data_IF_511496465005
#
_entry.id   IF_511496465005
#
_cell.length_a   1.000
_cell.length_b   1.000
_cell.length_c   1.000
_cell.angle_alpha   90.00
_cell.angle_beta   90.00
_cell.angle_gamma   90.00
#
_symmetry.space_group_name_H-M   'P 1'
#
loop_
_entity.id
_entity.type
_entity.pdbx_description
1 polymer ?
#
# COMPACT_ATOMS: atom_id res chain seq x y z
N UNK A 1 4.21 10.25 7.30
CA UNK A 1 4.26 9.41 6.77
C UNK A 1 5.35 8.52 7.05
N UNK A 2 4.95 7.14 7.29
CA UNK A 2 6.23 6.33 8.01
C UNK A 2 6.62 5.99 6.44
N UNK A 3 8.46 5.17 6.33
CA UNK A 3 8.40 4.68 5.60
C UNK A 3 9.61 3.63 5.81
N UNK A 4 9.41 2.27 6.03
CA UNK A 4 10.42 1.23 5.94
C UNK A 4 11.11 1.18 4.81
N UNK A 5 12.41 1.52 4.59
CA UNK A 5 13.50 1.33 4.03
C UNK A 5 14.11 0.32 4.44
N UNK A 6 14.53 -0.69 3.55
CA UNK A 6 15.47 -1.94 3.65
C UNK A 6 16.42 -2.28 3.05
N UNK A 7 17.91 -2.27 3.69
CA UNK A 7 19.34 -2.63 2.64
C UNK A 7 18.95 -1.45 1.78
N UNK A 8 19.88 -0.56 2.26
CA UNK A 8 19.82 1.09 1.40
C UNK A 8 21.06 1.37 1.13
N UNK A 9 21.72 -0.04 1.33
CA UNK A 9 22.80 0.08 0.62
C UNK A 9 23.00 -0.47 -0.73
N UNK A 10 21.83 -1.02 -1.36
CA UNK A 10 21.99 -1.78 -2.75
C UNK A 10 21.13 -0.74 -3.40
N UNK A 11 22.25 -0.82 -4.75
CA UNK A 11 21.98 -0.11 -6.02
C UNK A 11 20.73 -0.12 -6.36
N UNK A 12 20.03 -0.93 -6.83
CA UNK A 12 18.72 -1.28 -7.14
C UNK A 12 17.50 -1.07 -6.49
N UNK A 13 16.47 -0.08 -6.73
CA UNK A 13 15.32 -0.01 -5.82
C UNK A 13 14.26 -0.14 -6.14
N UNK A 14 13.04 -0.91 -4.69
CA UNK A 14 11.67 -1.44 -5.44
C UNK A 14 10.95 -0.69 -4.71
N UNK A 15 10.17 0.02 -5.04
CA UNK A 15 9.13 0.58 -3.96
C UNK A 15 7.74 -0.31 -3.96
N UNK A 16 7.55 -0.61 -3.07
CA UNK A 16 5.85 -1.44 -2.46
C UNK A 16 5.03 -0.56 -2.30
N UNK A 17 3.96 -0.22 -2.68
CA UNK A 17 2.99 0.14 -1.98
C UNK A 17 1.55 -0.64 -1.46
N UNK A 18 1.12 -0.88 -0.32
CA UNK A 18 0.08 -1.71 0.20
C UNK A 18 -1.01 -1.16 -0.40
N UNK A 19 -2.08 -2.19 -0.45
CA UNK A 19 -3.54 -2.46 -0.14
C UNK A 19 -3.98 -1.44 1.25
N UNK A 20 -5.61 -1.02 0.71
CA UNK A 20 -6.37 -0.75 2.26
C UNK A 20 -6.36 -1.95 3.39
N UNK A 21 -6.10 -1.78 4.46
CA UNK A 21 -6.06 -2.71 5.47
C UNK A 21 -4.63 -3.63 5.54
N UNK A 22 -3.95 -2.93 5.08
CA UNK A 22 -2.75 -3.52 4.86
C UNK A 22 -1.52 -2.54 5.73
N UNK A 23 -0.08 -2.99 5.79
CA UNK A 23 0.96 -1.95 5.89
C UNK A 23 2.18 -2.55 5.57
N UNK A 24 3.11 -1.51 5.41
CA UNK A 24 5.05 -1.75 5.19
C UNK A 24 5.32 -2.65 5.71
N UNK A 25 4.83 -3.31 7.11
CA UNK A 25 5.23 -4.52 7.52
C UNK A 25 4.51 -5.55 6.57
N UNK A 26 3.30 -5.75 6.04
CA UNK A 26 2.86 -6.90 5.55
C UNK A 26 3.55 -7.09 3.95
N UNK A 27 3.60 -5.78 3.26
CA UNK A 27 4.54 -6.14 2.29
C UNK A 27 5.48 -6.41 2.34
N UNK A 28 6.65 -6.06 3.21
CA UNK A 28 7.71 -6.50 3.59
C UNK A 28 7.63 -7.64 3.75
N UNK A 29 6.73 -9.00 4.80
CA UNK A 29 6.61 -10.15 4.66
C UNK A 29 5.95 -10.38 3.55
N UNK A 30 4.99 -9.98 2.81
CA UNK A 30 4.59 -11.06 0.95
C UNK A 30 5.32 -10.80 0.55
N UNK A 31 6.13 -9.61 0.17
CA UNK A 31 7.20 -9.81 -1.17
C UNK A 31 8.51 -9.46 -1.08
N UNK A 32 9.12 -8.32 0.26
CA UNK A 32 10.42 -8.12 0.14
C UNK A 32 11.00 -9.41 0.26
N UNK A 33 10.34 -10.07 1.85
CA UNK A 33 11.02 -11.26 1.90
C UNK A 33 11.18 -12.37 1.14
N UNK A 34 10.62 -12.60 0.27
CA UNK A 34 10.40 -13.85 -0.75
C UNK A 34 11.20 -13.21 -1.76
N UNK A 35 11.41 -12.29 -2.07
CA UNK A 35 12.16 -11.47 -3.35
C UNK A 35 14.08 -11.31 -3.25
N UNK A 36 14.10 -11.39 -1.95
CA UNK A 36 15.56 -11.53 -1.41
C UNK A 36 16.49 -10.14 -0.78
N UNK A 37 17.75 -10.29 -0.54
CA UNK A 37 18.47 -8.92 0.27
C UNK A 37 19.33 -8.18 -0.57
N UNK A 38 19.16 -8.55 -2.26
CA UNK A 38 20.27 -7.62 -3.29
C UNK A 38 19.34 -6.27 -3.74
N UNK A 39 18.11 -6.47 -3.16
CA UNK A 39 17.19 -4.80 -3.26
C UNK A 39 17.36 -3.72 -2.30
N UNK A 40 17.38 -2.56 -2.64
CA UNK A 40 16.54 -1.77 -1.57
C UNK A 40 14.95 -2.03 -1.65
N UNK A 41 14.30 -1.37 -0.84
CA UNK A 41 13.04 -1.56 -0.33
C UNK A 41 12.84 -0.45 0.20
N UNK A 42 11.68 0.40 -0.48
CA UNK A 42 11.13 1.45 -0.15
C UNK A 42 9.41 1.08 0.06
N UNK A 43 9.30 0.97 1.43
CA UNK A 43 7.48 0.25 2.00
C UNK A 43 7.06 1.58 2.54
N UNK A 44 6.15 2.03 1.89
CA UNK A 44 5.60 3.27 2.94
C UNK A 44 4.34 2.88 3.19
N UNK A 45 4.21 3.10 4.69
CA UNK A 45 2.68 3.25 5.03
C UNK A 45 2.14 4.13 5.23
N UNK A 46 1.29 4.23 4.12
CA UNK A 46 0.19 5.13 3.91
C UNK A 46 -0.79 5.97 5.06
N UNK A 47 -1.01 6.89 5.27
CA UNK A 47 -1.88 7.51 6.29
C UNK A 47 -2.43 7.04 6.55
N UNK A 48 -2.81 6.49 7.58
CA UNK A 48 -4.20 5.76 8.30
C UNK A 48 -3.40 4.23 8.49
N UNK A 49 -2.81 3.95 7.89
CA UNK A 49 -2.30 2.63 8.04
C UNK A 49 -0.74 2.35 9.20
N UNK A 50 -0.82 1.30 9.57
CA UNK A 50 0.25 0.53 9.58
C UNK A 50 0.82 1.71 11.03
N UNK A 51 2.50 1.74 11.22
CA UNK A 51 2.96 3.75 12.18
C UNK A 51 2.40 4.51 11.60
N UNK A 52 1.87 4.83 10.60
CA UNK A 52 1.05 5.79 10.03
C UNK A 52 -0.29 6.12 10.79
N UNK A 53 -0.73 5.10 11.22
CA UNK A 53 -2.19 4.71 11.86
C UNK A 53 -3.08 6.24 12.42
N UNK A 54 -1.84 7.02 13.51
CA UNK A 54 -2.44 8.34 13.87
C UNK A 54 -2.56 9.56 12.64
N UNK A 55 -1.92 9.26 11.65
CA UNK A 55 -2.24 10.59 10.43
C UNK A 55 -3.41 10.32 10.02
N UNK A 56 -4.31 11.54 8.87
CA UNK A 56 -5.16 11.19 7.73
C UNK A 56 -4.85 11.48 6.91
N UNK A 57 -5.29 10.02 6.28
CA UNK A 57 -5.51 10.25 4.75
C UNK A 57 -6.42 10.70 4.02
N UNK A 58 -5.90 12.10 3.42
CA UNK A 58 -6.48 12.93 2.60
C UNK A 58 -6.88 12.40 1.35
N UNK A 59 -5.98 12.25 0.05
CA UNK A 59 -5.84 11.77 -0.74
C UNK A 59 -4.86 10.89 -1.88
N UNK A 60 -4.41 10.19 -2.38
CA UNK A 60 -3.83 9.54 -3.14
C UNK A 60 -2.89 9.92 -3.82
N UNK A 61 -3.31 11.64 -4.33
CA UNK A 61 -2.32 12.17 -4.93
C UNK A 61 -1.44 13.18 -3.42
N UNK A 62 -2.61 13.21 -2.49
CA UNK A 62 -0.98 13.60 -1.32
C UNK A 62 -0.25 12.66 -0.75
N UNK A 63 -0.92 11.39 -0.58
CA UNK A 63 0.43 10.39 -0.48
C UNK A 63 1.14 9.62 -1.84
N UNK A 64 0.90 10.15 -2.61
CA UNK A 64 2.19 10.02 -4.09
C UNK A 64 2.87 11.26 -3.93
N UNK A 65 2.67 12.32 -3.31
CA UNK A 65 3.48 13.64 -3.01
C UNK A 65 4.52 13.37 -1.72
N UNK A 66 3.64 12.65 -0.66
CA UNK A 66 4.91 12.53 0.50
C UNK A 66 5.99 11.48 0.08
N UNK A 67 5.49 10.02 -0.49
CA UNK A 67 6.86 9.27 -1.17
C UNK A 67 7.67 10.13 -2.10
N UNK A 68 7.28 10.64 -2.89
CA UNK A 68 8.45 11.64 -3.92
C UNK A 68 8.89 12.46 -3.24
N UNK A 69 8.45 13.04 -2.43
CA UNK A 69 9.52 13.67 -1.52
C UNK A 69 10.37 12.88 -0.72
N UNK A 70 10.04 11.80 -0.07
CA UNK A 70 11.06 10.71 0.57
C UNK A 70 11.89 10.52 -0.64
N UNK A 71 11.55 9.95 -1.80
CA UNK A 71 12.64 9.17 -2.79
C UNK A 71 13.40 10.57 -3.31
N UNK A 72 13.21 11.65 -3.29
CA UNK A 72 14.01 12.97 -3.74
C UNK A 72 14.80 13.13 -2.24
N UNK A 73 14.47 13.32 -1.52
CA UNK A 73 15.38 13.85 -0.24
C UNK A 73 16.17 12.30 -0.20
N UNK A 74 16.22 11.23 -0.45
CA UNK A 74 17.04 10.54 -0.56
C UNK A 74 17.44 9.92 -1.51
N UNK A 75 18.11 10.98 -2.76
CA UNK A 75 18.61 10.92 -3.84
C UNK A 75 18.29 9.61 -4.88
N UNK A 76 17.03 8.78 -4.21
CA UNK A 76 16.38 7.71 -5.52
C UNK A 76 15.59 8.66 -6.96
N UNK A 77 16.84 8.64 -7.94
CA UNK A 77 16.08 8.86 -9.03
C UNK A 77 15.47 7.66 -9.72
N UNK A 78 15.78 6.65 -9.57
CA UNK A 78 15.66 5.46 -10.53
C UNK A 78 14.44 3.98 -9.93
N UNK A 79 13.92 3.68 -10.30
CA UNK A 79 13.12 2.56 -9.01
C UNK A 79 13.18 1.39 -10.41
N UNK A 80 14.09 -0.19 -9.61
CA UNK A 80 14.06 -0.97 -10.75
C UNK A 80 12.26 -1.47 -11.00
N UNK A 81 11.88 -1.49 -9.89
CA UNK A 81 10.36 -1.90 -9.91
C UNK A 81 9.33 -1.04 -9.02
N UNK A 82 8.51 -0.81 -9.18
CA UNK A 82 7.27 -0.31 -8.78
C UNK A 82 6.32 -0.96 -8.40
N UNK A 83 5.63 -1.44 -7.42
CA UNK A 83 4.13 -2.35 -7.09
C UNK A 83 3.31 -1.61 -6.45
N UNK A 84 2.27 -1.81 -6.87
CA UNK A 84 1.18 -1.06 -5.89
C UNK A 84 -0.12 -1.48 -6.24
N UNK A 85 -0.56 -1.95 -5.16
CA UNK A 85 -2.44 -3.10 -4.55
C UNK A 85 -2.84 -2.17 -4.34
N UNK A 86 -4.57 -2.51 -4.93
CA UNK A 86 -5.38 -1.65 -4.62
C UNK A 86 -5.17 -0.01 -4.44
N UNK A 87 -5.51 0.22 -3.16
CA UNK A 87 -5.36 1.78 -2.91
C UNK A 87 -3.64 2.25 -3.38
N UNK A 88 -2.96 1.25 -3.07
CA UNK A 88 -1.52 1.53 -3.49
C UNK A 88 -0.98 1.58 -4.62
N UNK A 89 -1.98 1.24 -5.35
CA UNK A 89 -1.88 1.30 -7.19
C UNK A 89 -2.55 2.55 -7.30
N UNK A 90 -3.37 2.97 -6.66
CA UNK A 90 -4.14 4.20 -7.32
C UNK A 90 -2.67 5.81 -6.78
N UNK A 91 -2.14 4.97 -5.52
CA UNK A 91 -1.17 6.05 -5.24
C UNK A 91 -0.02 6.27 -5.92
N UNK A 92 0.21 4.46 -6.87
CA UNK A 92 1.28 4.63 -7.23
C UNK A 92 1.32 4.93 -8.88
N UNK A 93 0.14 5.68 -9.07
CA UNK A 93 -0.43 5.55 -11.21
C UNK A 93 -0.62 7.22 -10.65
N UNK A 94 -0.87 7.62 -9.46
CA UNK A 94 -0.09 9.45 -9.20
C UNK A 94 1.13 9.77 -9.23
N UNK A 95 1.80 8.77 -8.36
CA UNK A 95 3.66 8.74 -8.45
C UNK A 95 3.96 8.94 -10.04
N UNK A 96 3.16 8.32 -10.64
CA UNK A 96 4.33 8.11 -12.26
C UNK A 96 3.99 9.38 -13.09
N UNK A 97 3.42 10.51 -12.53
CA UNK A 97 3.41 12.28 -13.06
C UNK A 97 4.80 12.78 -12.40
N UNK A 98 5.50 12.53 -11.78
CA UNK A 98 6.99 13.29 -11.13
C UNK A 98 7.83 12.35 -12.62
N UNK A 99 8.34 13.21 -13.93
CA UNK A 99 9.14 13.13 -14.48
C UNK A 99 10.41 12.40 -14.33
N UNK A 100 10.59 13.30 -13.02
CA UNK A 100 12.30 13.33 -12.65
C UNK A 100 12.40 11.85 -11.80
N UNK A 101 11.93 10.85 -11.77
CA UNK A 101 11.62 9.58 -11.36
C UNK A 101 11.49 8.49 -12.06
N UNK A 102 13.03 7.27 -12.75
CA UNK A 102 12.62 6.74 -13.53
C UNK A 102 12.01 5.38 -13.16
N UNK A 103 11.22 4.55 -13.92
CA UNK A 103 10.38 3.39 -13.41
C UNK A 103 10.56 2.42 -14.26
N UNK A 104 11.87 1.25 -14.04
CA UNK A 104 11.88 0.03 -14.99
C UNK A 104 10.68 -0.08 -15.18
N UNK A 105 9.89 -1.23 -14.19
CA UNK A 105 9.18 -1.87 -14.53
C UNK A 105 7.75 -1.64 -13.54
N UNK A 106 6.53 -1.49 -13.87
CA UNK A 106 5.74 -1.11 -12.85
C UNK A 106 4.64 -1.77 -12.92
N UNK A 107 4.01 -2.64 -11.75
CA UNK A 107 3.44 -3.58 -11.61
C UNK A 107 1.98 -2.83 -10.78
N UNK A 108 0.74 -3.04 -11.51
CA UNK A 108 -0.70 -2.78 -10.41
C UNK A 108 -1.19 -4.21 -10.27
N UNK A 109 -1.61 -4.23 -9.12
CA UNK A 109 -2.22 -5.25 -8.38
C UNK A 109 -4.29 -5.24 -7.90
N UNK A 110 -4.93 -5.40 -8.47
CA UNK A 110 -6.17 -5.08 -8.15
C UNK A 110 -6.83 -3.80 -8.30
N UNK A 111 -6.19 -2.69 -9.02
CA UNK A 111 -6.31 -1.81 -9.19
C UNK A 111 -7.92 -1.29 -10.05
N UNK A 112 -8.61 -0.48 -9.54
CA UNK A 112 -10.08 -0.31 -10.13
C UNK A 112 -9.71 1.20 -10.71
N UNK A 113 -9.60 1.58 -11.79
CA UNK A 113 -9.52 2.47 -12.86
C UNK A 113 -10.44 3.47 -13.10
N UNK A 114 -12.12 2.91 -12.28
CA UNK A 114 -13.44 3.41 -12.99
C UNK A 114 -13.78 4.66 -12.45
N UNK A 115 -14.65 5.33 -13.84
CA UNK A 115 -14.92 6.51 -13.56
C UNK A 115 -15.91 6.98 -12.06
N UNK A 116 -15.59 7.78 -11.20
CA UNK A 116 -17.06 7.70 -10.15
C UNK A 116 -18.05 7.45 -10.57
N UNK A 117 -18.61 6.28 -9.85
CA UNK A 117 -20.09 6.03 -10.58
C UNK A 117 -20.76 5.91 -8.88
N UNK A 118 -21.82 7.41 -8.40
CA UNK A 118 -22.34 7.23 -7.34
C UNK A 118 -23.86 6.37 -6.95
N UNK A 119 -23.54 5.72 -7.91
CA UNK A 119 -24.63 4.54 -7.98
C UNK A 119 -23.75 3.10 -6.83
N UNK A 120 -22.43 3.10 -7.24
CA UNK A 120 -21.33 1.94 -7.42
C UNK A 120 -20.95 2.52 -5.90
N UNK A 121 -20.55 3.98 -5.82
CA UNK A 121 -20.33 4.73 -4.52
C UNK A 121 -21.32 4.25 -3.28
N UNK A 122 -22.40 4.31 -3.16
CA UNK A 122 -23.88 3.92 -2.57
C UNK A 122 -23.76 2.54 -2.07
N UNK A 123 -23.49 1.93 -3.06
CA UNK A 123 -23.84 0.37 -3.40
C UNK A 123 -22.37 -0.35 -2.49
N UNK A 124 -21.26 0.45 -3.00
CA UNK A 124 -20.11 -0.43 -2.10
C UNK A 124 -20.38 0.21 -0.86
N UNK A 125 -20.62 1.22 -0.26
CA UNK A 125 -20.60 1.90 1.18
C UNK A 125 -21.55 1.13 1.87
N UNK A 126 -22.80 0.58 1.46
CA UNK A 126 -23.74 0.04 2.27
C UNK A 126 -23.35 -1.41 2.47
N UNK A 127 -22.49 -2.12 1.29
CA UNK A 127 -21.67 -3.33 1.22
C UNK A 127 -20.89 -3.53 2.41
N UNK A 128 -19.94 -2.54 2.80
CA UNK A 128 -19.27 -2.22 3.12
C UNK A 128 -19.40 -2.00 4.92
N UNK A 129 -20.35 -1.48 5.35
CA UNK A 129 -20.85 -0.65 6.48
C UNK A 129 -22.01 -2.56 6.67
N UNK A 130 -22.59 -2.82 5.92
CA UNK A 130 -22.88 -3.97 6.34
C UNK A 130 -22.20 -5.14 7.18
N UNK A 131 -21.18 -5.63 6.16
CA UNK A 131 -19.81 -6.08 6.45
C UNK A 131 -19.36 -5.90 7.92
N UNK A 132 -19.00 -4.49 8.11
CA UNK A 132 -18.57 -4.05 9.32
C UNK A 132 -19.38 -4.32 10.33
N UNK A 133 -20.23 -4.05 10.04
CA UNK A 133 -21.59 -4.65 11.35
C UNK A 133 -21.27 -5.61 11.75
N UNK A 134 -21.85 -6.72 10.85
CA UNK A 134 -21.79 -7.73 10.66
C UNK A 134 -20.08 -8.67 11.67
N UNK A 135 -19.23 -7.70 11.40
CA UNK A 135 -17.64 -8.30 11.86
C UNK A 135 -17.79 -7.78 13.69
N UNK A 136 -18.28 -6.32 13.85
CA UNK A 136 -18.00 -5.81 14.79
C UNK A 136 -19.44 -6.81 15.86
N UNK A 137 -20.02 -7.03 15.60
CA UNK A 137 -21.15 -8.40 16.54
C UNK A 137 -20.68 -9.31 16.74
N UNK A 138 -19.89 -9.82 16.11
CA UNK A 138 -19.01 -11.50 16.25
C UNK A 138 -17.71 -11.43 15.55
N UNK A 139 -16.72 -9.88 16.66
CA UNK A 139 -15.43 -10.23 16.15
C UNK A 139 -14.72 -11.43 16.11
N UNK A 140 -14.97 -13.03 17.29
CA UNK A 140 -14.18 -14.13 17.05
C UNK A 140 -14.39 -14.76 15.90
N UNK A 141 -15.47 -14.50 15.25
CA UNK A 141 -15.50 -15.13 13.77
C UNK A 141 -15.09 -14.46 12.62
N UNK A 142 -15.11 -13.19 13.11
CA UNK A 142 -14.27 -12.43 11.76
C UNK A 142 -12.61 -12.64 11.82
N UNK A 143 -12.33 -12.85 12.74
CA UNK A 143 -10.88 -12.76 12.94
C UNK A 143 -10.66 -14.12 12.37
N UNK A 144 -11.15 -15.20 12.85
CA UNK A 144 -11.01 -16.57 12.61
C UNK A 144 -11.17 -16.75 11.12
N UNK A 145 -12.18 -16.32 10.43
CA UNK A 145 -12.38 -15.70 9.03
C UNK A 145 -11.09 -15.29 8.22
N UNK A 146 -10.57 -13.90 8.76
CA UNK A 146 -9.20 -13.80 8.47
C UNK A 146 -8.16 -14.07 8.44
N UNK A 147 -8.08 -15.22 9.64
CA UNK A 147 -6.66 -16.43 9.68
C UNK A 147 -6.75 -17.14 8.68
N UNK A 148 -8.11 -17.24 8.36
CA UNK A 148 -8.09 -18.49 7.81
C UNK A 148 -7.92 -18.21 5.87
N UNK A 149 -8.57 -16.98 5.56
CA UNK A 149 -7.89 -16.26 4.41
C UNK A 149 -6.33 -15.65 4.24
N UNK A 150 -5.82 -15.23 5.16
CA UNK A 150 -3.87 -14.78 5.31
C UNK A 150 -3.91 -15.15 5.92
N UNK A 151 -3.61 -15.76 6.84
CA UNK A 151 -2.75 -16.84 7.87
C UNK A 151 -2.71 -16.07 8.99
N UNK A 152 -2.01 -16.40 10.07
CA UNK A 152 -2.07 -15.93 11.52
C UNK A 152 -0.49 -14.47 11.09
N UNK A 153 -0.19 -14.63 9.97
CA UNK A 153 0.73 -13.25 9.91
C UNK A 153 0.44 -12.37 9.21
N UNK A 154 -0.99 -12.22 8.82
CA UNK A 154 -2.18 -11.22 7.74
C UNK A 154 -3.11 -10.39 9.13
N UNK A 155 -2.90 -10.82 10.44
CA UNK A 155 -3.93 -11.16 10.99
C UNK A 155 -3.71 -9.67 12.57
N UNK A 156 -2.21 -9.64 12.67
CA UNK A 156 -1.57 -9.14 13.63
C UNK A 156 -1.27 -7.42 13.26
N UNK A 157 -1.44 -7.19 12.07
CA UNK A 157 -1.37 -5.90 11.96
C UNK A 157 -2.15 -4.93 12.19
#
# INVERSE_FOLDING_TARGET
MNILDLNSNQKETILLIHPMLSSAQGMKSLIADQMGQEFRYIIPDLSAHGQSASTIYESALKESQMIYEYLKDHHIKDLRLAFGASLGGVVLLKLLKYKDIGFGEVVFEGVSLWKKSPLLDVFTRYLLLKKHRKAIRNIDLAVRKMVSLYGTKGVMM
#
